data_IF_752673613501
#
_entry.id   IF_752673613501
#
_cell.length_a   1.000
_cell.length_b   1.000
_cell.length_c   1.000
_cell.angle_alpha   90.00
_cell.angle_beta   90.00
_cell.angle_gamma   90.00
#
_symmetry.space_group_name_H-M   'P 1'
#
loop_
_entity.id
_entity.type
_entity.pdbx_description
1 polymer ?
#
# COMPACT_ATOMS: atom_id res chain seq x y z
N UNK A 1 12.39 -25.91 48.01
CA UNK A 1 10.88 -26.01 48.28
C UNK A 1 10.45 -26.30 47.55
N UNK A 2 10.15 -27.75 46.91
CA UNK A 2 9.28 -28.31 45.82
C UNK A 2 8.36 -29.19 46.46
N UNK A 3 7.14 -29.11 46.25
CA UNK A 3 5.90 -30.06 46.81
C UNK A 3 5.42 -30.68 45.29
N UNK A 4 5.57 -32.18 45.40
CA UNK A 4 5.14 -32.78 43.97
C UNK A 4 3.64 -33.24 44.73
N UNK A 5 3.17 -33.30 43.57
CA UNK A 5 1.62 -33.50 43.64
C UNK A 5 0.48 -34.57 44.24
N UNK A 6 -0.49 -34.53 45.16
CA UNK A 6 -1.20 -35.58 45.88
C UNK A 6 -1.68 -36.08 44.56
N UNK A 7 -2.10 -37.67 44.29
CA UNK A 7 -2.41 -38.26 43.14
C UNK A 7 -3.66 -38.83 43.93
N UNK A 8 -5.12 -38.36 43.32
CA UNK A 8 -6.22 -39.59 43.43
C UNK A 8 -7.49 -38.61 43.24
N UNK A 9 -8.57 -39.50 43.04
CA UNK A 9 -8.91 -40.91 42.41
C UNK A 9 -9.44 -40.52 40.91
N UNK A 10 -9.49 -41.63 39.78
CA UNK A 10 -9.87 -41.46 38.84
C UNK A 10 -11.27 -42.39 38.99
N UNK A 11 -12.37 -41.48 38.80
CA UNK A 11 -13.41 -41.90 39.02
C UNK A 11 -13.92 -42.81 37.39
N UNK A 12 -13.96 -44.11 37.08
CA UNK A 12 -14.74 -44.96 35.97
C UNK A 12 -16.28 -44.89 36.47
N UNK A 13 -16.50 -44.22 35.64
CA UNK A 13 -18.02 -44.23 35.94
C UNK A 13 -18.55 -45.30 34.53
N UNK A 14 -19.34 -46.36 34.88
CA UNK A 14 -19.59 -47.82 34.08
C UNK A 14 -21.35 -47.36 33.44
N UNK A 15 -21.39 -47.37 32.27
CA UNK A 15 -22.81 -47.06 31.90
C UNK A 15 -23.82 -48.33 32.04
N UNK A 16 -24.79 -47.43 32.44
CA UNK A 16 -26.11 -48.30 32.58
C UNK A 16 -27.10 -48.49 31.22
N UNK A 17 -26.79 -49.81 31.34
CA UNK A 17 -27.88 -50.15 29.87
C UNK A 17 -29.71 -50.49 30.54
N UNK A 18 -30.13 -49.72 30.34
CA UNK A 18 -31.53 -49.74 30.62
C UNK A 18 -32.48 -51.22 29.37
N UNK A 19 -32.45 -51.94 29.92
CA UNK A 19 -33.54 -53.03 29.65
C UNK A 19 -34.50 -52.81 30.37
N UNK A 20 -35.83 -52.10 29.33
CA UNK A 20 -36.88 -52.21 29.46
C UNK A 20 -37.79 -53.57 28.80
N UNK A 21 -38.52 -54.38 29.77
CA UNK A 21 -39.57 -55.43 29.10
C UNK A 21 -40.70 -54.39 29.74
N UNK A 22 -41.62 -54.48 28.98
CA UNK A 22 -42.79 -54.14 29.72
C UNK A 22 -43.64 -55.71 28.97
N UNK A 23 -44.01 -56.60 30.35
CA UNK A 23 -44.95 -57.38 30.36
C UNK A 23 -46.26 -56.59 30.45
N UNK A 24 -47.44 -56.80 29.86
CA UNK A 24 -48.47 -56.28 30.44
C UNK A 24 -49.79 -57.06 28.85
N UNK A 25 -50.01 -58.21 28.80
CA UNK A 25 -51.17 -58.82 28.14
C UNK A 25 -52.44 -58.76 28.79
N UNK A 26 -53.25 -57.75 28.68
CA UNK A 26 -54.57 -57.99 29.09
C UNK A 26 -55.70 -56.53 28.10
N UNK A 27 -56.74 -57.20 27.80
CA UNK A 27 -57.41 -56.46 26.30
C UNK A 27 -58.21 -55.07 26.94
N UNK A 28 -58.67 -54.29 25.99
CA UNK A 28 -58.88 -52.72 26.07
C UNK A 28 -60.66 -52.46 26.03
N UNK A 29 -61.52 -51.58 26.86
CA UNK A 29 -62.73 -51.19 27.01
C UNK A 29 -62.59 -49.99 26.89
N UNK A 30 -63.25 -48.98 25.74
CA UNK A 30 -63.68 -47.66 25.83
C UNK A 30 -63.06 -46.79 25.60
N UNK A 31 -63.98 -46.15 24.11
CA UNK A 31 -63.00 -44.53 23.97
C UNK A 31 -62.12 -44.07 23.25
N UNK A 32 -61.67 -44.60 22.27
CA UNK A 32 -60.63 -44.29 21.62
C UNK A 32 -61.22 -43.00 20.38
N UNK A 33 -60.73 -41.86 20.32
CA UNK A 33 -61.68 -40.56 19.30
C UNK A 33 -61.40 -41.13 18.16
N UNK A 34 -62.36 -41.00 17.00
CA UNK A 34 -61.94 -40.54 15.54
C UNK A 34 -60.96 -40.03 14.59
N UNK A 35 -60.67 -39.09 15.56
CA UNK A 35 -59.29 -37.98 15.00
C UNK A 35 -58.31 -39.09 14.95
N UNK A 36 -58.08 -39.80 16.05
CA UNK A 36 -56.94 -40.53 16.00
C UNK A 36 -56.73 -41.47 15.43
N UNK A 37 -57.32 -42.48 14.13
CA UNK A 37 -57.37 -43.12 13.84
C UNK A 37 -57.53 -42.39 12.17
N UNK A 38 -56.78 -41.39 12.07
CA UNK A 38 -57.18 -41.35 10.44
C UNK A 38 -55.21 -41.44 10.23
N UNK A 39 -55.36 -42.42 9.17
CA UNK A 39 -53.53 -42.84 8.82
C UNK A 39 -52.54 -41.65 7.82
N UNK A 40 -53.46 -40.66 7.55
CA UNK A 40 -52.62 -39.66 6.50
C UNK A 40 -52.84 -38.24 7.32
N UNK A 41 -53.75 -38.36 8.50
CA UNK A 41 -53.18 -36.96 9.56
C UNK A 41 -52.28 -37.11 10.67
N UNK A 42 -50.84 -36.22 9.72
CA UNK A 42 -50.22 -35.65 11.18
C UNK A 42 -50.68 -35.08 12.37
N UNK A 43 -50.77 -35.47 13.37
CA UNK A 43 -51.34 -34.49 14.75
C UNK A 43 -50.33 -33.76 15.01
N UNK A 44 -50.48 -32.23 14.38
CA UNK A 44 -49.53 -31.42 14.85
C UNK A 44 -49.57 -31.52 16.10
N UNK A 45 -48.00 -31.85 16.45
CA UNK A 45 -48.08 -32.11 18.01
C UNK A 45 -47.84 -30.38 18.65
N UNK A 46 -48.84 -29.97 19.21
CA UNK A 46 -48.54 -28.64 19.60
C UNK A 46 -47.60 -28.33 20.64
N UNK A 47 -46.17 -28.85 19.92
CA UNK A 47 -45.14 -28.27 21.27
C UNK A 47 -45.15 -26.76 21.53
N UNK A 48 -45.54 -26.78 22.81
CA UNK A 48 -45.29 -25.92 23.32
C UNK A 48 -43.87 -25.79 23.76
N UNK A 49 -42.79 -24.85 23.27
CA UNK A 49 -41.51 -24.97 23.43
C UNK A 49 -41.41 -24.39 24.96
N UNK A 50 -41.14 -25.13 25.98
CA UNK A 50 -41.00 -24.90 27.25
C UNK A 50 -39.74 -24.51 27.49
N UNK A 51 -39.54 -23.09 27.70
CA UNK A 51 -37.73 -23.30 27.61
C UNK A 51 -37.29 -23.75 28.85
N UNK A 52 -36.15 -24.62 28.49
CA UNK A 52 -35.97 -26.14 30.05
C UNK A 52 -35.02 -24.81 30.85
N UNK A 53 -35.72 -25.16 32.52
CA UNK A 53 -35.11 -24.11 32.98
C UNK A 53 -33.30 -24.23 32.87
N UNK A 54 -33.22 -23.03 33.29
CA UNK A 54 -31.51 -22.81 32.80
C UNK A 54 -31.04 -23.60 33.10
N UNK A 55 -29.99 -24.79 32.15
CA UNK A 55 -29.62 -25.53 32.62
C UNK A 55 -27.93 -25.09 32.83
N UNK A 56 -27.45 -25.58 33.89
CA UNK A 56 -25.79 -25.12 34.39
C UNK A 56 -24.90 -24.81 33.08
N UNK A 57 -25.20 -25.71 31.79
CA UNK A 57 -24.22 -25.70 30.80
C UNK A 57 -24.73 -23.65 30.10
N UNK A 58 -26.02 -23.43 29.85
CA UNK A 58 -26.87 -22.16 30.16
C UNK A 58 -25.66 -21.28 30.53
N UNK A 59 -26.24 -21.21 31.87
CA UNK A 59 -25.40 -20.69 33.01
C UNK A 59 -23.93 -20.33 33.02
N UNK A 60 -23.60 -21.36 32.16
CA UNK A 60 -21.76 -21.13 32.59
C UNK A 60 -21.52 -20.37 30.92
N UNK A 61 -22.17 -20.33 30.06
CA UNK A 61 -21.60 -19.94 28.77
C UNK A 61 -22.64 -18.39 28.66
N UNK A 62 -23.52 -18.38 29.44
CA UNK A 62 -24.09 -16.89 29.82
C UNK A 62 -22.41 -16.51 30.77
N UNK A 63 -22.30 -16.70 31.95
CA UNK A 63 -21.39 -16.32 32.79
C UNK A 63 -20.14 -15.39 31.69
N UNK A 64 -19.45 -16.47 30.66
CA UNK A 64 -18.27 -16.33 29.65
C UNK A 64 -18.45 -15.19 28.67
N UNK A 65 -20.07 -15.34 28.14
CA UNK A 65 -20.25 -14.37 27.17
C UNK A 65 -20.09 -13.05 28.11
N UNK A 66 -20.76 -12.67 29.07
CA UNK A 66 -20.63 -11.70 30.05
C UNK A 66 -19.61 -11.25 30.68
N UNK A 67 -18.86 -12.11 30.99
CA UNK A 67 -17.16 -11.57 31.40
C UNK A 67 -16.24 -11.46 29.43
N UNK A 68 -16.82 -11.73 28.59
CA UNK A 68 -16.08 -11.59 27.43
C UNK A 68 -16.49 -10.48 26.71
N UNK A 69 -17.64 -9.65 27.19
CA UNK A 69 -18.77 -8.77 26.57
C UNK A 69 -17.33 -7.37 26.56
N UNK A 70 -16.64 -6.85 27.86
CA UNK A 70 -16.30 -5.84 27.92
C UNK A 70 -15.01 -5.71 27.20
N UNK A 71 -14.58 -7.11 26.93
CA UNK A 71 -13.00 -6.82 26.05
C UNK A 71 -13.53 -6.95 24.86
N UNK A 72 -14.51 -7.59 24.50
CA UNK A 72 -15.01 -7.66 23.02
C UNK A 72 -15.33 -5.62 22.81
N UNK A 73 -16.23 -5.45 23.52
CA UNK A 73 -16.25 -3.68 23.03
C UNK A 73 -15.18 -2.92 23.08
N UNK A 74 -14.13 -2.87 23.75
CA UNK A 74 -12.92 -2.74 23.76
C UNK A 74 -12.21 -2.67 23.05
N UNK A 75 -12.12 -4.21 22.06
CA UNK A 75 -11.47 -3.88 20.91
C UNK A 75 -12.19 -3.62 19.93
N UNK A 76 -13.61 -3.44 19.43
CA UNK A 76 -14.30 -2.90 19.02
C UNK A 76 -13.89 -1.18 19.02
N UNK A 77 -14.32 -0.72 19.75
CA UNK A 77 -13.91 1.11 19.95
C UNK A 77 -12.64 1.24 19.73
N UNK A 78 -11.24 0.54 20.16
CA UNK A 78 -10.40 0.91 19.72
C UNK A 78 -10.01 0.54 17.81
N UNK A 79 -10.45 -0.56 17.50
CA UNK A 79 -10.22 -0.75 15.85
C UNK A 79 -11.08 0.13 15.01
N UNK A 80 -12.38 0.95 15.67
CA UNK A 80 -13.43 1.99 15.04
C UNK A 80 -12.86 3.55 15.46
N UNK A 81 -11.97 3.48 16.76
CA UNK A 81 -11.51 4.55 16.28
C UNK A 81 -9.89 5.20 15.69
N UNK A 82 -9.05 3.85 15.36
CA UNK A 82 -8.89 3.75 13.98
C UNK A 82 -8.75 4.02 12.85
N UNK A 83 -9.73 2.96 12.77
CA UNK A 83 -10.64 3.30 11.42
C UNK A 83 -10.83 4.60 10.94
N UNK A 84 -11.73 5.26 11.80
CA UNK A 84 -12.06 6.68 11.42
C UNK A 84 -10.59 7.26 11.63
N UNK A 85 -9.59 7.42 12.10
CA UNK A 85 -8.67 8.60 11.89
C UNK A 85 -7.94 7.78 10.86
N UNK A 86 -8.20 6.75 9.62
CA UNK A 86 -7.47 6.69 8.71
C UNK A 86 -8.65 7.24 7.62
N UNK A 87 -10.14 7.02 8.05
CA UNK A 87 -10.76 7.51 7.14
C UNK A 87 -10.90 9.45 7.12
N UNK A 88 -10.43 9.84 8.17
CA UNK A 88 -10.07 11.62 8.16
C UNK A 88 -9.04 11.74 7.10
N UNK A 89 -8.03 11.32 7.75
CA UNK A 89 -6.45 11.61 6.80
C UNK A 89 -7.50 11.30 5.58
N UNK A 90 -8.24 9.85 5.06
CA UNK A 90 -7.82 9.94 3.49
C UNK A 90 -8.86 11.10 2.99
N UNK A 91 -10.18 10.80 3.64
CA UNK A 91 -11.35 11.92 2.97
C UNK A 91 -10.51 13.25 3.30
N UNK A 92 -9.40 13.84 3.97
CA UNK A 92 -8.75 15.48 3.86
C UNK A 92 -7.26 15.06 2.44
N UNK A 93 -7.10 14.17 2.10
CA UNK A 93 -5.76 13.78 0.97
C UNK A 93 -6.67 13.55 -0.40
N UNK A 94 -7.86 12.81 -0.47
CA UNK A 94 -8.47 12.33 -1.54
C UNK A 94 -8.54 13.33 -2.44
N UNK A 95 -9.33 14.82 -1.93
CA UNK A 95 -9.88 15.89 -3.06
C UNK A 95 -8.26 16.69 -3.17
N UNK A 96 -7.64 16.83 -2.44
CA UNK A 96 -5.88 17.32 -2.80
C UNK A 96 -5.24 16.96 -4.05
N UNK A 97 -5.58 15.20 -3.94
CA UNK A 97 -4.86 14.22 -5.01
C UNK A 97 -5.63 14.55 -6.05
N UNK A 98 -7.20 14.20 -6.15
CA UNK A 98 -7.75 14.51 -7.04
C UNK A 98 -8.29 15.98 -7.72
N UNK A 99 -7.54 16.96 -7.29
CA UNK A 99 -7.56 18.51 -7.70
C UNK A 99 -6.19 18.44 -8.53
N UNK A 100 -5.40 17.76 -7.77
CA UNK A 100 -3.73 17.92 -8.18
C UNK A 100 -3.96 16.93 -9.28
N UNK A 101 -4.66 15.91 -9.76
CA UNK A 101 -5.07 15.46 -11.26
C UNK A 101 -5.43 16.07 -12.10
N UNK A 102 -6.77 16.61 -11.62
CA UNK A 102 -7.72 17.29 -12.24
C UNK A 102 -6.79 18.76 -13.23
N UNK A 103 -6.09 19.21 -12.25
CA UNK A 103 -5.04 20.46 -12.46
C UNK A 103 -3.81 19.64 -13.63
N UNK A 104 -3.47 18.52 -13.29
CA UNK A 104 -1.98 18.23 -14.18
C UNK A 104 -3.11 17.39 -15.50
N UNK A 105 -4.31 16.74 -15.47
CA UNK A 105 -5.03 16.68 -16.52
C UNK A 105 -5.62 17.67 -17.59
N UNK A 106 -5.78 19.27 -16.78
CA UNK A 106 -6.24 20.63 -17.49
C UNK A 106 -4.93 21.13 -17.98
N UNK A 107 -3.70 21.06 -17.47
CA UNK A 107 -2.31 21.24 -18.04
C UNK A 107 -2.03 20.25 -19.05
N UNK A 108 -2.33 19.42 -19.14
CA UNK A 108 -1.94 18.36 -20.22
C UNK A 108 -3.09 18.76 -21.74
N UNK A 109 -3.65 18.74 -21.45
CA UNK A 109 -4.78 19.35 -22.91
C UNK A 109 -4.10 20.75 -22.78
N UNK A 110 -3.46 21.41 -22.23
CA UNK A 110 -3.29 22.90 -22.78
C UNK A 110 -1.97 22.26 -23.08
N UNK A 111 -0.93 21.60 -22.68
CA UNK A 111 0.37 21.17 -23.35
C UNK A 111 -0.10 20.26 -24.78
N UNK A 112 -0.96 19.41 -24.87
CA UNK A 112 -1.49 18.51 -26.24
C UNK A 112 -1.34 19.31 -27.10
N UNK A 113 -1.85 20.59 -27.06
CA UNK A 113 -2.02 21.58 -28.36
C UNK A 113 -1.43 22.79 -27.93
N UNK A 114 0.26 23.28 -27.62
CA UNK A 114 0.56 24.13 -27.36
C UNK A 114 0.41 25.44 -28.39
N UNK A 115 0.46 26.42 -28.33
CA UNK A 115 0.73 27.47 -29.03
C UNK A 115 2.53 27.50 -29.05
N UNK A 116 3.14 27.73 -30.22
CA UNK A 116 4.45 27.34 -30.58
C UNK A 116 5.42 28.19 -29.44
N UNK A 117 4.62 29.38 -29.14
CA UNK A 117 5.56 30.75 -28.07
C UNK A 117 5.50 29.68 -26.36
N UNK A 118 4.85 28.48 -26.12
CA UNK A 118 4.58 28.38 -25.10
C UNK A 118 6.08 27.54 -24.14
N UNK A 119 6.32 26.70 -24.83
CA UNK A 119 7.66 26.11 -24.22
C UNK A 119 9.17 27.01 -23.85
N UNK A 120 9.08 27.90 -24.75
CA UNK A 120 10.39 28.90 -25.08
C UNK A 120 9.85 30.00 -23.53
N UNK A 121 8.57 30.36 -23.98
CA UNK A 121 8.12 31.43 -22.55
C UNK A 121 8.04 30.86 -20.97
N UNK A 122 7.65 29.70 -20.88
CA UNK A 122 7.26 29.15 -19.56
C UNK A 122 9.07 28.48 -19.03
N UNK A 123 9.21 28.02 -20.28
CA UNK A 123 11.26 27.92 -20.14
C UNK A 123 11.74 29.09 -19.59
N UNK A 124 11.93 30.05 -20.05
CA UNK A 124 12.37 31.12 -20.00
C UNK A 124 12.44 31.75 -18.38
N UNK A 125 10.46 32.02 -17.97
CA UNK A 125 9.98 31.88 -16.82
C UNK A 125 10.31 30.93 -15.85
N UNK A 126 10.48 29.53 -16.34
CA UNK A 126 10.46 28.68 -14.84
C UNK A 126 12.33 28.61 -14.43
N UNK A 127 13.20 29.01 -15.26
CA UNK A 127 14.73 29.23 -15.11
C UNK A 127 15.00 30.50 -15.09
N UNK A 128 14.27 31.32 -14.59
CA UNK A 128 14.35 32.95 -13.95
C UNK A 128 13.67 32.19 -13.06
N UNK A 129 13.10 31.66 -12.32
CA UNK A 129 12.35 31.77 -11.11
C UNK A 129 13.07 30.71 -10.88
N UNK A 130 13.78 29.76 -10.86
CA UNK A 130 15.04 29.09 -9.87
C UNK A 130 15.93 29.87 -9.81
N UNK A 131 16.60 30.22 -11.19
CA UNK A 131 18.01 30.84 -10.88
C UNK A 131 17.79 32.01 -9.59
N UNK A 132 16.43 32.85 -9.61
CA UNK A 132 16.03 33.83 -8.80
C UNK A 132 16.24 33.49 -7.36
N UNK A 133 15.39 31.98 -7.03
CA UNK A 133 15.53 31.15 -5.85
C UNK A 133 16.99 31.16 -5.65
N UNK A 134 17.82 30.35 -6.37
CA UNK A 134 19.20 30.28 -5.86
C UNK A 134 19.83 31.76 -5.72
N UNK A 135 19.68 32.68 -6.21
CA UNK A 135 20.28 34.00 -5.91
C UNK A 135 19.88 34.37 -4.66
N UNK A 136 18.70 34.48 -4.28
CA UNK A 136 18.05 35.14 -3.67
C UNK A 136 17.39 34.32 -2.22
N UNK A 137 18.33 32.92 -2.16
CA UNK A 137 18.35 31.93 -1.05
C UNK A 137 19.34 32.36 -0.50
N UNK A 138 20.18 33.01 -0.31
CA UNK A 138 21.76 33.76 0.46
C UNK A 138 22.61 32.53 0.34
N UNK A 139 22.51 31.41 -0.64
CA UNK A 139 23.34 30.05 -0.87
C UNK A 139 24.91 30.74 -0.89
N UNK A 140 25.68 30.08 -0.44
CA UNK A 140 27.24 30.55 -0.25
C UNK A 140 27.80 30.38 -1.22
N UNK A 141 26.95 29.73 -2.67
CA UNK A 141 27.36 29.86 -4.21
C UNK A 141 27.81 31.28 -4.92
N UNK A 142 27.08 32.22 -4.08
CA UNK A 142 27.30 33.65 -4.88
C UNK A 142 29.14 34.09 -4.12
N UNK A 143 29.31 33.86 -2.87
CA UNK A 143 30.58 33.52 -2.75
C UNK A 143 32.06 33.12 -3.58
N UNK A 144 31.57 31.87 -4.05
CA UNK A 144 32.42 30.97 -5.26
C UNK A 144 32.38 31.73 -6.76
N UNK A 145 30.86 31.74 -7.30
CA UNK A 145 31.21 32.05 -8.36
C UNK A 145 31.23 33.42 -8.52
N UNK A 146 30.84 34.75 -7.66
CA UNK A 146 31.40 35.81 -8.07
C UNK A 146 32.80 36.10 -8.29
N UNK A 147 33.31 36.16 -7.24
CA UNK A 147 35.08 35.99 -7.44
C UNK A 147 36.09 35.31 -8.45
N UNK A 148 35.43 33.90 -8.34
CA UNK A 148 36.06 33.27 -9.56
C UNK A 148 35.26 33.53 -10.70
N UNK A 149 34.28 34.02 -11.09
CA UNK A 149 33.84 34.38 -12.40
C UNK A 149 34.91 35.88 -12.89
N UNK A 150 34.88 37.11 -11.86
CA UNK A 150 35.17 37.94 -12.02
C UNK A 150 36.52 38.14 -12.50
N UNK A 151 36.97 36.84 -11.49
CA UNK A 151 39.24 36.74 -12.08
C UNK A 151 38.96 36.04 -13.17
N UNK A 152 38.24 34.78 -13.92
CA UNK A 152 37.93 34.22 -15.07
C UNK A 152 37.85 35.19 -16.37
N UNK A 153 37.03 36.42 -15.70
CA UNK A 153 36.67 37.39 -16.69
C UNK A 153 38.00 38.42 -16.86
N UNK A 154 38.57 38.47 -15.97
CA UNK A 154 39.67 38.88 -16.05
C UNK A 154 40.75 38.68 -16.74
N UNK A 155 40.89 37.74 -16.51
CA UNK A 155 42.40 36.56 -16.87
C UNK A 155 41.83 36.30 -18.37
N UNK A 156 40.64 36.44 -19.18
CA UNK A 156 40.27 36.14 -20.56
C UNK A 156 40.46 37.30 -21.54
N UNK A 157 40.10 38.63 -20.45
CA UNK A 157 40.48 39.94 -21.33
C UNK A 157 41.68 40.58 -21.32
N UNK A 158 42.56 39.76 -20.16
CA UNK A 158 43.88 39.83 -20.34
C UNK A 158 44.82 39.11 -21.06
N UNK A 159 44.55 38.00 -21.42
CA UNK A 159 44.79 36.76 -22.41
C UNK A 159 43.99 36.18 -23.27
N UNK A 160 43.42 37.00 -24.03
CA UNK A 160 42.51 35.99 -25.40
C UNK A 160 42.78 35.04 -26.49
N UNK A 161 43.90 35.23 -26.55
CA UNK A 161 44.54 33.81 -27.36
C UNK A 161 44.26 32.71 -26.83
N UNK A 162 44.59 32.68 -25.60
CA UNK A 162 44.72 31.61 -24.01
C UNK A 162 43.20 30.93 -23.69
N UNK A 163 42.64 32.14 -24.18
CA UNK A 163 41.17 32.01 -23.71
C UNK A 163 40.26 31.05 -24.79
N UNK A 164 40.50 31.83 -26.28
CA UNK A 164 40.08 30.85 -27.34
C UNK A 164 40.42 29.43 -27.10
N UNK A 165 41.64 29.44 -27.21
CA UNK A 165 41.94 28.06 -27.29
C UNK A 165 41.52 26.87 -26.17
N UNK A 166 41.08 27.17 -24.80
CA UNK A 166 40.48 26.61 -24.38
C UNK A 166 39.06 26.95 -24.49
N UNK A 167 38.59 27.69 -25.27
CA UNK A 167 37.13 27.12 -25.08
C UNK A 167 37.01 27.12 -26.33
N UNK A 168 37.72 26.93 -27.05
CA UNK A 168 37.61 25.84 -28.73
C UNK A 168 37.67 24.03 -27.69
N UNK A 169 39.08 24.02 -27.08
CA UNK A 169 38.92 22.77 -26.44
C UNK A 169 37.63 22.59 -25.30
N UNK A 170 36.94 23.06 -24.60
CA UNK A 170 35.82 22.96 -23.92
C UNK A 170 34.79 23.04 -24.94
N UNK A 171 34.35 23.62 -25.94
CA UNK A 171 33.53 23.64 -26.68
C UNK A 171 33.08 22.25 -27.15
N UNK A 172 34.25 21.31 -27.80
CA UNK A 172 33.84 20.34 -28.41
C UNK A 172 34.15 19.23 -27.58
N UNK A 173 34.33 19.18 -26.74
CA UNK A 173 34.03 18.31 -25.29
C UNK A 173 32.78 18.45 -24.76
N UNK A 174 32.00 19.93 -24.76
CA UNK A 174 30.43 20.18 -24.06
C UNK A 174 29.97 19.12 -25.69
N UNK A 175 30.20 19.68 -26.89
CA UNK A 175 29.41 19.35 -28.17
C UNK A 175 29.22 18.04 -28.29
N UNK A 176 30.29 17.35 -27.53
CA UNK A 176 30.47 15.56 -28.42
C UNK A 176 29.28 15.13 -26.79
N UNK A 177 29.17 15.73 -25.84
CA UNK A 177 28.68 15.38 -24.40
C UNK A 177 27.43 15.68 -25.14
N UNK A 178 26.77 16.91 -25.38
CA UNK A 178 25.20 16.71 -25.60
C UNK A 178 25.35 16.43 -26.60
N UNK A 179 25.36 16.13 -27.65
CA UNK A 179 25.31 15.09 -28.70
C UNK A 179 25.27 13.52 -27.94
N UNK A 180 25.95 13.02 -27.36
CA UNK A 180 25.78 11.81 -26.50
C UNK A 180 24.55 11.69 -25.95
N UNK A 181 24.08 12.71 -25.28
CA UNK A 181 22.86 13.07 -24.39
C UNK A 181 21.51 13.23 -25.43
N UNK A 182 22.01 14.11 -26.42
CA UNK A 182 20.61 14.14 -27.11
C UNK A 182 20.43 12.75 -27.58
N UNK A 183 21.43 12.12 -28.08
CA UNK A 183 21.48 9.86 -28.88
C UNK A 183 20.95 9.36 -27.86
N UNK A 184 21.10 9.85 -26.78
CA UNK A 184 20.36 8.48 -25.50
C UNK A 184 19.31 8.77 -25.17
N UNK A 185 18.78 10.13 -25.10
CA UNK A 185 17.40 11.13 -25.37
C UNK A 185 16.59 10.30 -26.48
N UNK A 186 17.16 10.51 -27.85
CA UNK A 186 16.14 9.71 -28.96
C UNK A 186 16.05 8.39 -28.39
N UNK A 187 17.61 7.85 -28.09
CA UNK A 187 16.93 5.83 -27.84
C UNK A 187 16.07 5.46 -26.81
N UNK A 188 15.90 6.58 -25.90
CA UNK A 188 14.74 6.55 -24.77
C UNK A 188 13.43 6.82 -25.30
N UNK A 189 13.49 7.97 -26.17
CA UNK A 189 11.54 8.42 -26.66
C UNK A 189 11.35 7.21 -28.06
N UNK A 190 12.47 7.23 -28.89
CA UNK A 190 12.31 5.74 -29.77
C UNK A 190 11.82 4.86 -29.26
N UNK A 191 10.34 4.45 -29.54
CA UNK A 191 9.63 3.05 -29.40
C UNK A 191 10.99 1.88 -29.71
N UNK A 192 11.89 0.87 -28.94
CA UNK A 192 13.22 0.15 -29.55
C UNK A 192 12.29 -1.03 -30.37
N UNK A 193 13.15 -0.56 -31.99
CA UNK A 193 13.90 -1.80 -32.69
C UNK A 193 14.56 -3.07 -32.34
N UNK A 194 14.22 -3.91 -32.05
CA UNK A 194 15.25 -5.29 -31.72
C UNK A 194 16.21 -5.23 -31.70
N UNK A 195 16.85 -5.71 -30.31
CA UNK A 195 18.39 -6.12 -30.62
C UNK A 195 19.31 -6.71 -31.44
N UNK A 196 20.40 -6.49 -32.11
CA UNK A 196 21.13 -7.22 -32.90
C UNK A 196 22.25 -6.86 -31.99
N UNK A 197 22.80 -7.72 -31.45
CA UNK A 197 23.99 -8.08 -30.41
C UNK A 197 25.73 -7.58 -31.04
N UNK A 198 26.46 -7.29 -30.21
CA UNK A 198 27.93 -7.78 -30.23
C UNK A 198 28.62 -7.37 -30.43
N UNK A 199 29.77 -6.15 -30.22
CA UNK A 199 31.32 -6.72 -30.72
C UNK A 199 32.22 -5.85 -29.39
N UNK A 200 32.64 -7.10 -29.15
CA UNK A 200 33.71 -7.56 -27.90
C UNK A 200 34.96 -7.51 -28.27
N UNK A 201 36.16 -6.23 -27.59
CA UNK A 201 37.18 -6.23 -27.85
C UNK A 201 37.98 -6.42 -29.05
N UNK A 202 39.04 -5.56 -29.03
CA UNK A 202 40.57 -5.81 -29.56
C UNK A 202 41.02 -3.75 -29.72
N UNK A 203 41.59 -3.44 -28.55
CA UNK A 203 43.15 -3.71 -28.62
C UNK A 203 43.72 -3.16 -27.28
N UNK A 204 43.69 -4.31 -26.27
CA UNK A 204 45.29 -4.19 -25.73
C UNK A 204 46.61 -4.70 -26.02
N UNK A 205 47.10 -3.83 -27.07
CA UNK A 205 49.08 -4.25 -27.31
C UNK A 205 49.49 -3.08 -27.20
N UNK A 206 50.43 -2.71 -26.46
CA UNK A 206 52.23 -2.66 -27.40
C UNK A 206 52.39 -0.94 -26.37
N UNK A 207 52.75 -1.27 -24.67
CA UNK A 207 54.07 -1.43 -24.62
C UNK A 207 55.29 -1.73 -24.74
N UNK A 208 56.25 -0.84 -25.16
CA UNK A 208 58.02 -1.84 -24.66
C UNK A 208 58.72 -1.43 -26.10
N UNK A 209 59.64 -0.37 -26.05
CA UNK A 209 60.90 -0.49 -26.55
C UNK A 209 61.43 -0.41 -28.34
N UNK A 210 61.78 1.34 -28.02
CA UNK A 210 62.94 1.50 -28.63
C UNK A 210 62.75 3.32 -28.53
#
# INVERSE_FOLDING_TARGET
MFKVPAQGPVGMMMGVVFAATPIDEKSPSSELSLEELSLYTSPQPRLRYVEPPAGQLEQGVTTVRQATQPYITWGQQTTNSAVKKVQGVYGKVKPIVDDAVQMGKDGYVYLQNPPPEFYPRAGVIGFAGILGLFLARGSRWKKLVYPTGLMAIGASVYYPQKASEMAKATGDGIYDYALQAYVAMEQLVKPAPKPLKEKVEKSAKEETKA
#
